data_IF_803739256214
#
_entry.id   IF_803739256214
#
_cell.length_a   1.000
_cell.length_b   1.000
_cell.length_c   1.000
_cell.angle_alpha   90.00
_cell.angle_beta   90.00
_cell.angle_gamma   90.00
#
_symmetry.space_group_name_H-M   'P 1'
#
loop_
_entity.id
_entity.type
_entity.pdbx_description
1 polymer ?
#
# COMPACT_ATOMS: atom_id res chain seq x y z
N UNK A 1 -10.05 40.14 -6.04
CA UNK A 1 -9.45 39.15 -6.82
C UNK A 1 -9.00 38.30 -5.80
N UNK A 2 -9.07 37.54 -4.68
CA UNK A 2 -8.10 36.45 -4.07
C UNK A 2 -7.14 35.44 -4.69
N UNK A 3 -5.80 35.79 -5.19
CA UNK A 3 -5.03 34.64 -5.47
C UNK A 3 -5.27 33.84 -5.18
N UNK A 4 -6.31 32.25 -5.20
CA UNK A 4 -5.99 31.30 -4.87
C UNK A 4 -4.98 30.73 -5.31
N UNK A 5 -4.13 30.48 -4.37
CA UNK A 5 -2.78 29.63 -4.48
C UNK A 5 -2.97 28.48 -4.94
N UNK A 6 -3.03 27.72 -6.01
CA UNK A 6 -3.07 26.71 -6.52
C UNK A 6 -1.90 25.81 -6.21
N UNK A 7 -2.61 25.06 -4.91
CA UNK A 7 -2.57 24.44 -3.92
C UNK A 7 -1.67 22.86 -4.54
N UNK A 8 -0.37 22.56 -4.59
CA UNK A 8 0.61 21.55 -5.71
C UNK A 8 -0.18 20.09 -5.30
N UNK A 9 -0.91 19.70 -6.11
CA UNK A 9 -1.59 18.36 -6.28
C UNK A 9 -0.86 17.62 -5.39
N UNK A 10 0.64 17.31 -5.42
CA UNK A 10 1.28 16.51 -4.97
C UNK A 10 1.48 16.91 -3.43
N UNK A 11 1.29 17.77 -2.92
CA UNK A 11 1.80 17.87 -1.17
C UNK A 11 0.14 17.28 -0.47
N UNK A 12 -0.83 16.83 -1.13
CA UNK A 12 -2.04 16.30 -0.45
C UNK A 12 -1.91 14.71 -1.08
N UNK A 13 -0.76 14.26 -1.42
CA UNK A 13 -0.63 12.43 -1.76
C UNK A 13 0.24 12.54 -0.91
N UNK A 14 -0.02 11.56 -0.13
CA UNK A 14 0.95 10.22 1.04
C UNK A 14 1.00 9.19 -0.36
N UNK A 15 2.28 8.56 -0.33
CA UNK A 15 2.59 7.72 -0.08
C UNK A 15 2.51 6.46 0.62
N UNK A 16 1.97 5.26 1.45
CA UNK A 16 2.51 4.99 1.83
C UNK A 16 3.00 3.56 1.39
N UNK A 17 4.51 3.57 2.26
CA UNK A 17 5.38 2.40 1.39
C UNK A 17 4.88 0.97 2.72
N UNK A 18 4.82 -0.02 2.63
CA UNK A 18 4.49 -1.25 2.86
C UNK A 18 5.63 -2.08 3.13
N UNK A 19 6.42 -2.06 4.53
CA UNK A 19 7.25 -3.23 4.89
C UNK A 19 7.07 -4.38 5.50
N UNK A 20 7.86 -5.47 5.75
CA UNK A 20 8.16 -6.49 7.00
C UNK A 20 9.41 -7.04 6.85
N UNK A 21 10.68 -6.35 7.84
CA UNK A 21 11.36 -6.94 7.86
C UNK A 21 11.89 -8.46 8.69
N UNK A 22 11.37 -8.75 9.30
CA UNK A 22 11.33 -10.19 10.12
C UNK A 22 9.76 -10.39 9.72
N UNK A 23 9.65 -11.69 8.61
CA UNK A 23 8.62 -12.33 8.28
C UNK A 23 8.30 -13.35 9.55
N UNK A 24 7.15 -13.52 9.94
CA UNK A 24 6.81 -14.31 10.84
C UNK A 24 6.10 -15.82 9.86
N UNK A 25 6.71 -16.45 10.08
CA UNK A 25 6.87 -17.85 9.97
C UNK A 25 5.82 -18.48 9.79
N UNK A 26 4.41 -17.95 10.29
CA UNK A 26 3.54 -18.75 10.05
C UNK A 26 2.71 -17.67 8.48
N UNK A 27 3.28 -17.11 8.31
CA UNK A 27 2.87 -16.26 7.05
C UNK A 27 3.21 -17.52 5.71
N UNK A 28 1.93 -17.75 4.68
CA UNK A 28 2.22 -18.21 3.71
C UNK A 28 2.75 -17.66 2.30
N UNK A 29 2.87 -18.21 1.32
CA UNK A 29 3.35 -18.09 0.04
C UNK A 29 4.11 -16.80 -0.01
N UNK A 30 5.44 -17.07 0.46
CA UNK A 30 6.83 -16.20 0.80
C UNK A 30 7.80 -17.04 0.04
N UNK A 31 8.76 -16.41 -0.51
CA UNK A 31 10.20 -16.65 -1.28
C UNK A 31 11.19 -16.00 -1.31
N UNK A 32 11.10 -14.84 -0.42
CA UNK A 32 12.29 -14.28 -0.24
C UNK A 32 11.64 -13.75 1.31
N UNK A 33 11.90 -14.80 2.05
CA UNK A 33 12.17 -14.81 3.75
C UNK A 33 13.60 -14.33 4.59
N UNK A 34 14.66 -13.84 4.01
CA UNK A 34 15.64 -13.56 4.76
C UNK A 34 16.30 -11.99 4.91
N UNK A 35 16.02 -11.40 6.05
CA UNK A 35 15.70 -10.46 6.72
C UNK A 35 17.01 -9.36 5.94
N UNK A 36 18.30 -9.86 6.04
CA UNK A 36 18.96 -8.67 5.54
C UNK A 36 18.90 -7.99 3.67
N UNK A 37 18.06 -9.55 3.34
CA UNK A 37 18.19 -9.42 1.42
C UNK A 37 16.94 -7.91 1.70
N UNK A 38 15.64 -8.80 2.75
CA UNK A 38 14.62 -7.67 2.60
C UNK A 38 15.17 -5.53 2.95
N UNK A 39 16.15 -6.05 3.83
CA UNK A 39 16.26 -4.70 4.45
C UNK A 39 17.06 -4.14 3.46
N UNK A 40 18.46 -4.66 2.59
CA UNK A 40 18.80 -4.11 1.17
C UNK A 40 18.13 -3.34 0.53
N UNK A 41 16.66 -4.41 -0.13
CA UNK A 41 16.09 -4.21 -0.95
C UNK A 41 15.27 -2.49 -0.25
N UNK A 42 14.28 -2.70 0.42
CA UNK A 42 13.92 -1.57 1.03
C UNK A 42 14.70 -0.37 1.32
N UNK A 43 15.90 0.00 2.04
CA UNK A 43 16.67 0.49 2.25
C UNK A 43 16.58 1.57 1.18
N UNK A 44 17.25 0.66 0.21
CA UNK A 44 17.48 1.41 -1.85
C UNK A 44 16.18 2.11 -2.09
N UNK A 45 15.23 1.71 -1.78
CA UNK A 45 13.55 2.18 -2.74
C UNK A 45 13.36 2.94 -1.87
N UNK A 46 13.52 3.18 -0.42
CA UNK A 46 13.29 4.19 0.38
C UNK A 46 13.96 5.55 -0.09
N UNK A 47 15.28 4.89 0.40
CA UNK A 47 15.55 6.45 -0.22
C UNK A 47 15.81 6.65 -1.65
N UNK A 48 15.59 5.94 -2.42
CA UNK A 48 15.25 6.20 -3.97
C UNK A 48 13.86 7.37 -4.10
N UNK A 49 12.76 6.61 -3.16
CA UNK A 49 11.60 7.43 -2.95
C UNK A 49 12.03 9.30 -2.46
N UNK A 50 12.99 9.42 -1.24
CA UNK A 50 12.99 10.22 -0.26
C UNK A 50 14.01 11.25 -1.59
N UNK A 51 14.87 11.03 -2.14
CA UNK A 51 15.90 11.32 -2.49
C UNK A 51 15.50 12.21 -4.33
N UNK A 52 14.41 11.37 -4.72
CA UNK A 52 13.68 11.28 -6.28
C UNK A 52 12.30 12.35 -6.66
N UNK A 53 11.56 12.29 -5.04
CA UNK A 53 10.45 12.33 -4.95
C UNK A 53 10.18 13.66 -4.50
N UNK A 54 9.08 14.49 -4.38
CA UNK A 54 8.47 15.44 -3.48
C UNK A 54 7.46 15.04 -2.97
N UNK A 55 6.93 13.71 -2.68
CA UNK A 55 5.69 12.86 -1.84
C UNK A 55 5.66 13.50 -0.92
N UNK A 56 5.05 13.47 -0.36
CA UNK A 56 4.97 12.74 1.85
C UNK A 56 4.99 11.29 1.60
N UNK A 57 5.58 10.68 2.44
CA UNK A 57 6.07 9.19 2.60
C UNK A 57 5.90 9.17 3.84
N UNK A 58 5.01 7.66 4.06
CA UNK A 58 5.15 7.41 4.99
C UNK A 58 5.24 5.72 4.93
N UNK A 59 6.70 5.68 5.66
CA UNK A 59 7.12 3.89 5.87
C UNK A 59 6.58 3.38 7.11
N UNK A 60 5.65 2.33 6.60
CA UNK A 60 5.02 1.42 7.65
C UNK A 60 6.15 -0.08 7.81
N UNK A 61 6.20 -0.34 9.41
CA UNK A 61 6.87 -1.51 9.20
C UNK A 61 6.36 -2.28 10.81
N UNK A 62 5.69 -3.50 9.95
CA UNK A 62 5.10 -4.07 11.12
C UNK A 62 5.58 -5.51 11.93
N UNK A 63 6.99 -5.60 11.55
CA UNK A 63 7.00 -6.94 12.52
C UNK A 63 8.43 -6.04 13.28
N UNK A 64 8.61 -5.20 14.09
CA UNK A 64 9.22 -4.40 15.06
C UNK A 64 10.63 -4.01 14.81
N UNK A 65 11.28 -3.83 13.69
CA UNK A 65 12.21 -3.64 12.96
C UNK A 65 12.33 -1.52 13.07
N UNK A 66 13.62 -1.20 13.47
CA UNK A 66 13.57 0.07 13.71
C UNK A 66 14.32 1.01 12.63
N UNK A 67 14.60 0.58 11.47
CA UNK A 67 15.88 1.05 10.44
C UNK A 67 16.82 2.50 11.13
N UNK A 68 17.67 2.01 12.01
CA UNK A 68 18.42 2.92 12.69
C UNK A 68 19.37 3.64 11.58
N UNK A 69 19.38 2.84 10.00
CA UNK A 69 19.87 2.89 8.59
C UNK A 69 19.41 4.46 8.34
N UNK A 70 18.02 4.87 8.79
CA UNK A 70 17.11 5.73 7.88
C UNK A 70 17.17 7.06 8.95
N UNK A 71 17.95 7.26 10.13
CA UNK A 71 18.30 8.14 11.07
C UNK A 71 18.55 10.24 10.69
N UNK A 72 19.75 9.48 9.37
CA UNK A 72 19.75 11.05 9.13
C UNK A 72 18.74 11.58 7.75
N UNK A 73 17.87 10.50 6.88
CA UNK A 73 16.55 10.86 6.27
C UNK A 73 15.58 11.07 7.06
N UNK A 74 15.49 10.77 8.51
CA UNK A 74 14.12 11.17 9.06
C UNK A 74 14.50 12.41 9.13
N UNK A 75 15.67 13.30 9.54
CA UNK A 75 16.13 14.61 10.10
C UNK A 75 15.97 15.23 8.42
N UNK A 76 16.39 15.00 7.70
CA UNK A 76 16.72 15.44 6.20
C UNK A 76 15.17 15.61 5.91
N UNK A 77 14.49 15.00 6.24
CA UNK A 77 13.65 14.67 5.54
C UNK A 77 12.10 14.97 6.16
N UNK A 78 11.76 15.31 7.24
CA UNK A 78 11.04 15.33 8.59
C UNK A 78 10.04 15.81 8.00
N UNK A 79 9.97 16.94 7.25
CA UNK A 79 8.46 17.93 7.05
C UNK A 79 7.59 16.89 5.96
N UNK A 80 8.28 16.03 5.57
CA UNK A 80 7.56 14.98 4.44
C UNK A 80 7.85 13.05 4.85
N UNK A 81 8.37 12.88 5.48
CA UNK A 81 8.88 11.43 5.97
C UNK A 81 8.17 11.20 7.01
N UNK A 82 7.55 10.30 7.40
CA UNK A 82 7.10 9.55 8.84
C UNK A 82 7.21 7.91 8.83
N UNK A 83 8.06 7.32 10.44
CA UNK A 83 7.99 5.87 10.20
C UNK A 83 6.68 5.96 11.47
N UNK A 84 5.85 4.76 11.03
CA UNK A 84 5.25 4.37 11.54
C UNK A 84 5.45 2.68 11.71
N UNK A 85 6.25 1.72 13.27
CA UNK A 85 7.34 1.14 13.21
C UNK A 85 6.83 0.82 14.28
N UNK A 86 5.67 -0.61 14.50
CA UNK A 86 5.21 -1.59 15.42
C UNK A 86 5.51 -2.91 14.95
N UNK A 87 5.27 -4.00 15.90
CA UNK A 87 5.16 -5.48 15.92
C UNK A 87 3.86 -6.09 16.49
N UNK A 88 3.74 -6.46 15.28
CA UNK A 88 1.95 -6.73 14.56
C UNK A 88 1.59 -7.63 16.33
N UNK A 89 2.45 -8.90 16.77
CA UNK A 89 1.85 -9.43 17.64
C UNK A 89 2.32 -9.05 19.43
N UNK A 90 2.85 -7.75 19.48
CA UNK A 90 2.70 -6.84 20.30
C UNK A 90 1.82 -5.85 20.51
N UNK A 91 1.03 -5.78 19.80
CA UNK A 91 -0.21 -4.86 20.08
C UNK A 91 -1.12 -5.94 20.84
N UNK A 92 -2.03 -4.25 21.20
CA UNK A 92 -3.44 -4.78 22.09
C UNK A 92 -4.21 -5.09 21.50
N UNK A 93 -5.49 -6.31 21.96
CA UNK A 93 -6.35 -6.82 21.12
C UNK A 93 -7.58 -5.51 20.60
N UNK A 94 -7.28 -4.35 21.69
CA UNK A 94 -8.29 -3.18 21.43
C UNK A 94 -8.03 -2.26 20.27
N UNK A 95 -6.40 -2.33 19.94
CA UNK A 95 -6.38 -1.81 18.64
C UNK A 95 -6.53 -2.84 17.09
N UNK A 96 -6.74 -4.26 17.63
CA UNK A 96 -7.49 -4.92 16.24
C UNK A 96 -8.85 -4.53 16.13
N UNK A 97 -9.61 -4.27 17.42
CA UNK A 97 -11.12 -4.42 17.31
C UNK A 97 -11.06 -3.03 16.92
N UNK A 98 -10.49 -1.70 17.13
CA UNK A 98 -11.10 -0.51 16.64
C UNK A 98 -10.79 -0.06 15.29
N UNK A 99 -10.23 -1.23 14.80
CA UNK A 99 -9.65 -1.43 13.09
C UNK A 99 -10.65 -2.14 12.50
N UNK A 100 -10.85 -3.24 13.13
CA UNK A 100 -11.50 -4.73 12.49
C UNK A 100 -11.21 -5.73 11.66
N UNK A 101 -9.76 -5.51 12.78
CA UNK A 101 -8.48 -6.46 12.32
C UNK A 101 -8.62 -8.04 13.03
N UNK A 102 -9.44 -8.39 13.76
CA UNK A 102 -9.10 -9.82 14.82
C UNK A 102 -9.12 -10.58 13.79
N UNK A 103 -9.40 -10.84 12.67
CA UNK A 103 -8.75 -11.90 12.05
C UNK A 103 -7.03 -12.21 11.99
N UNK A 104 -6.83 -11.09 12.47
CA UNK A 104 -5.35 -11.05 11.80
C UNK A 104 -4.34 -11.58 13.11
N UNK A 105 -5.44 -11.39 14.43
CA UNK A 105 -4.55 -11.81 15.87
C UNK A 105 -4.93 -13.11 16.28
N UNK A 106 -6.13 -13.82 15.57
CA UNK A 106 -6.06 -15.07 15.77
C UNK A 106 -5.37 -16.58 15.08
N UNK A 107 -4.36 -16.75 15.55
CA UNK A 107 -3.43 -17.78 15.36
C UNK A 107 -4.32 -19.21 14.33
N UNK A 108 -5.48 -19.64 15.00
CA UNK A 108 -6.04 -20.59 14.25
C UNK A 108 -7.10 -20.07 12.96
N UNK A 109 -7.35 -18.45 12.88
CA UNK A 109 -7.54 -18.40 11.84
C UNK A 109 -6.86 -18.29 10.25
N UNK A 110 -7.84 -19.00 9.30
CA UNK A 110 -7.50 -19.17 8.07
C UNK A 110 -6.48 -17.84 7.49
N UNK A 111 -7.47 -16.67 7.74
CA UNK A 111 -6.90 -15.37 7.63
C UNK A 111 -5.66 -14.88 7.96
N UNK A 112 -5.30 -15.28 8.97
CA UNK A 112 -3.85 -15.02 10.15
C UNK A 112 -3.14 -15.27 9.14
N UNK A 113 -3.01 -16.53 8.42
CA UNK A 113 -1.81 -16.43 7.95
C UNK A 113 -1.59 -15.84 6.31
N UNK A 114 -2.64 -15.44 6.10
CA UNK A 114 -2.47 -14.09 4.73
C UNK A 114 -1.58 -13.07 5.15
N UNK A 115 -0.95 -12.69 4.11
CA UNK A 115 0.69 -11.78 3.91
C UNK A 115 -0.69 -10.67 3.99
N UNK A 116 -1.95 -10.53 2.77
CA UNK A 116 -2.93 -8.77 2.16
C UNK A 116 -3.36 -8.93 3.48
N UNK A 117 -3.83 -9.32 4.60
CA UNK A 117 -4.57 -9.24 5.75
C UNK A 117 -3.90 -8.62 6.30
N UNK A 118 -1.94 -8.84 6.94
CA UNK A 118 -1.08 -7.63 7.61
C UNK A 118 -1.05 -6.82 7.39
N UNK A 119 -0.97 -6.81 5.57
CA UNK A 119 -0.57 -5.35 4.82
C UNK A 119 -1.48 -4.88 4.77
N UNK A 120 -2.98 -4.90 5.05
CA UNK A 120 -4.52 -4.12 4.97
C UNK A 120 -4.00 -3.25 6.41
N UNK A 121 -4.17 -4.41 7.62
CA UNK A 121 -4.06 -3.92 8.76
C UNK A 121 -2.61 -2.76 8.59
N UNK A 122 -1.87 -2.90 8.35
CA UNK A 122 -0.43 -2.24 8.37
C UNK A 122 -1.21 -0.45 7.72
N UNK A 123 -1.78 -0.36 6.49
CA UNK A 123 -1.81 0.36 5.97
C UNK A 123 -2.91 1.11 6.36
N UNK A 124 -3.94 0.56 7.04
CA UNK A 124 -4.90 1.43 7.88
C UNK A 124 -4.18 1.74 9.16
N UNK A 125 -3.54 0.46 9.93
CA UNK A 125 -3.13 1.47 11.26
C UNK A 125 -1.78 2.53 10.91
N UNK A 126 -1.10 2.81 10.02
CA UNK A 126 -0.42 3.73 9.19
C UNK A 126 -1.83 5.22 9.64
N UNK A 127 -2.75 4.90 8.17
CA UNK A 127 -3.32 6.24 8.17
C UNK A 127 -3.74 6.59 9.40
N UNK A 128 -4.11 5.90 10.77
CA UNK A 128 -4.87 6.44 11.90
C UNK A 128 -3.47 7.16 12.90
N UNK A 129 -2.45 6.59 12.74
CA UNK A 129 -1.19 7.14 13.78
C UNK A 129 -0.42 8.33 12.92
N UNK A 130 -0.01 8.26 11.53
CA UNK A 130 0.65 8.84 11.46
C UNK A 130 0.01 10.26 10.67
N UNK A 131 1.15 11.21 11.68
CA UNK A 131 0.29 12.61 11.79
C UNK A 131 0.54 13.23 10.30
N UNK A 132 1.69 12.90 9.35
CA UNK A 132 1.91 12.98 8.26
C UNK A 132 1.05 12.73 7.31
N UNK A 133 -0.13 11.23 7.42
CA UNK A 133 -1.49 11.13 6.37
C UNK A 133 -2.43 11.64 6.98
N UNK A 134 -2.01 12.25 7.82
CA UNK A 134 -3.67 13.13 8.78
C UNK A 134 -3.80 14.72 7.82
N UNK A 135 -2.57 14.91 7.22
CA UNK A 135 -2.98 16.25 6.43
C UNK A 135 -2.21 15.81 5.01
N UNK A 136 -2.82 14.82 4.63
CA UNK A 136 -3.43 14.33 2.68
C UNK A 136 -4.22 14.30 2.52
N UNK A 137 -5.11 14.17 1.77
CA UNK A 137 -6.62 13.60 0.81
C UNK A 137 -6.35 12.57 -0.44
N UNK A 138 -5.34 12.32 -0.98
CA UNK A 138 -4.81 10.88 -1.64
C UNK A 138 -4.12 9.62 -0.77
N UNK A 139 -4.10 8.92 -0.25
CA UNK A 139 -3.32 7.64 -0.19
C UNK A 139 -3.25 6.52 -1.16
N UNK A 140 -1.80 6.24 -1.50
CA UNK A 140 -1.14 5.31 -2.34
C UNK A 140 -0.07 4.51 -1.64
N UNK A 141 -0.87 3.17 -1.71
CA UNK A 141 -0.04 2.17 -1.45
C UNK A 141 0.77 1.82 -2.33
N UNK A 142 2.31 1.50 -1.84
CA UNK A 142 3.27 1.15 -2.57
C UNK A 142 3.96 -0.04 -2.27
N UNK A 143 4.74 -0.86 -2.63
CA UNK A 143 4.83 -2.15 -1.60
C UNK A 143 6.77 -1.57 -1.49
N UNK A 144 7.08 -1.81 -0.81
CA UNK A 144 8.69 -0.44 -0.31
C UNK A 144 9.63 -1.36 -0.86
N UNK A 145 9.41 -2.56 -1.80
CA UNK A 145 10.49 -3.34 -2.37
C UNK A 145 10.76 -2.40 -3.81
N UNK A 146 9.43 -1.59 -4.02
CA UNK A 146 9.72 -1.06 -5.39
C UNK A 146 9.47 0.19 -5.40
N UNK A 147 10.34 1.22 -6.29
CA UNK A 147 10.55 2.55 -6.61
C UNK A 147 10.12 2.98 -7.89
N UNK A 148 9.24 3.79 -7.86
CA UNK A 148 8.37 4.40 -9.07
C UNK A 148 8.69 5.31 -10.13
N UNK A 149 9.73 5.54 -10.98
CA UNK A 149 10.51 7.10 -11.16
C UNK A 149 9.40 7.71 -12.20
N UNK A 150 8.16 7.26 -12.77
CA UNK A 150 7.50 7.70 -13.37
C UNK A 150 6.16 8.64 -12.67
N UNK A 151 5.70 7.74 -11.20
CA UNK A 151 4.70 8.11 -11.15
C UNK A 151 4.66 9.71 -10.32
N UNK A 152 5.47 10.34 -10.20
CA UNK A 152 5.52 11.44 -10.02
C UNK A 152 5.56 12.66 -10.91
N UNK A 153 5.69 12.14 -12.44
CA UNK A 153 5.55 12.72 -13.35
C UNK A 153 3.73 12.59 -13.93
N UNK A 154 3.55 11.61 -13.92
CA UNK A 154 2.10 10.76 -13.84
C UNK A 154 1.12 11.36 -12.82
N UNK A 155 1.52 11.89 -11.76
CA UNK A 155 0.17 12.59 -10.85
C UNK A 155 0.48 13.90 -11.37
N UNK A 156 1.57 14.40 -11.87
CA UNK A 156 1.81 15.87 -11.74
C UNK A 156 0.48 16.92 -12.20
N UNK A 157 0.20 16.10 -13.41
CA UNK A 157 -1.20 16.83 -14.27
C UNK A 157 -2.60 16.17 -13.52
N UNK A 158 -2.52 15.64 -13.11
CA UNK A 158 -3.60 15.48 -12.91
C UNK A 158 -4.77 15.90 -11.20
N UNK A 159 -5.87 16.13 -11.60
CA UNK A 159 -6.61 16.39 -10.23
C UNK A 159 -6.91 15.43 -9.69
N UNK A 160 -6.49 14.78 -8.39
CA UNK A 160 -6.65 13.70 -7.24
C UNK A 160 -8.32 13.82 -6.69
N UNK A 161 -9.08 14.75 -6.77
CA UNK A 161 -10.30 15.05 -6.29
C UNK A 161 -11.24 14.86 -7.50
N UNK A 162 -11.11 14.36 -8.36
CA UNK A 162 -11.70 14.14 -9.92
C UNK A 162 -11.58 12.29 -9.61
N UNK A 163 -10.75 11.83 -8.66
CA UNK A 163 -10.55 10.12 -8.62
C UNK A 163 -10.82 9.92 -7.23
N UNK A 164 -11.85 8.72 -7.39
CA UNK A 164 -12.28 7.92 -5.91
C UNK A 164 -10.88 6.78 -5.62
N UNK A 165 -10.57 6.38 -7.00
CA UNK A 165 -9.51 5.24 -5.93
C UNK A 165 -8.31 5.47 -7.18
N UNK A 166 -7.27 4.63 -7.00
CA UNK A 166 -6.30 4.64 -8.12
C UNK A 166 -5.78 3.00 -8.38
N UNK A 167 -4.98 2.46 -9.36
CA UNK A 167 -5.00 1.07 -9.76
C UNK A 167 -3.61 0.81 -10.38
N UNK A 168 -3.02 -0.08 -10.35
CA UNK A 168 -2.05 -0.29 -10.98
C UNK A 168 -2.82 -0.75 -12.38
N UNK A 169 -2.05 -0.93 -13.50
CA UNK A 169 -2.11 -1.51 -14.74
C UNK A 169 -1.93 -2.59 -14.89
N UNK A 170 -2.65 -3.53 -15.10
CA UNK A 170 -2.42 -4.74 -15.18
C UNK A 170 -3.17 -5.89 -16.63
N UNK A 171 -3.69 -4.42 -17.81
CA UNK A 171 -3.87 -5.12 -18.60
C UNK A 171 -5.66 -5.40 -18.33
N UNK A 172 -6.34 -5.49 -17.72
CA UNK A 172 -7.62 -5.85 -17.33
C UNK A 172 -8.59 -4.57 -17.30
N UNK A 173 -9.09 -4.28 -17.71
CA UNK A 173 -10.32 -3.33 -18.04
C UNK A 173 -11.64 -3.47 -17.89
N UNK A 174 -12.08 -4.48 -18.05
CA UNK A 174 -13.31 -4.97 -17.80
C UNK A 174 -13.89 -5.87 -16.80
N UNK A 175 -14.25 -5.24 -15.52
CA UNK A 175 -14.46 -6.05 -14.13
C UNK A 175 -15.11 -7.44 -14.79
N UNK A 176 -15.90 -8.14 -15.63
CA UNK A 176 -16.50 -9.29 -15.86
C UNK A 176 -15.75 -9.90 -16.74
N UNK A 177 -14.52 -9.71 -17.22
CA UNK A 177 -13.20 -10.43 -17.16
C UNK A 177 -12.78 -10.90 -15.87
N UNK A 178 -12.64 -10.60 -14.30
CA UNK A 178 -12.13 -10.67 -12.95
C UNK A 178 -12.73 -11.95 -12.85
N UNK A 179 -13.64 -12.65 -13.07
CA UNK A 179 -13.88 -14.14 -12.74
C UNK A 179 -13.05 -15.04 -13.31
N UNK A 180 -12.30 -15.09 -14.32
CA UNK A 180 -11.90 -15.64 -15.61
C UNK A 180 -10.24 -15.36 -15.30
N UNK A 181 -9.71 -14.20 -14.82
CA UNK A 181 -8.12 -13.72 -14.59
C UNK A 181 -7.92 -13.71 -13.02
N UNK A 182 -8.33 -14.58 -11.87
CA UNK A 182 -7.96 -14.34 -10.54
C UNK A 182 -6.75 -14.30 -10.28
N UNK A 183 -6.15 -14.92 -10.99
CA UNK A 183 -4.60 -15.41 -10.95
C UNK A 183 -3.77 -13.78 -11.46
N UNK A 184 -4.07 -12.85 -11.95
CA UNK A 184 -3.16 -12.39 -12.46
C UNK A 184 -3.01 -10.70 -12.61
N UNK A 185 -3.87 -10.37 -11.26
CA UNK A 185 -4.45 -9.02 -10.69
C UNK A 185 -3.09 -8.93 -10.00
N UNK A 186 -2.70 -7.40 -10.21
CA UNK A 186 -1.25 -6.99 -9.39
C UNK A 186 -1.65 -6.00 -8.48
N UNK A 187 -1.05 -5.89 -7.65
CA UNK A 187 -1.66 -4.64 -6.46
C UNK A 187 -0.33 -4.13 -5.49
N UNK A 188 0.76 -4.15 -5.70
CA UNK A 188 1.84 -2.91 -6.08
C UNK A 188 2.18 -2.03 -6.18
N UNK A 189 0.91 -1.08 -6.80
CA UNK A 189 0.57 0.14 -6.73
C UNK A 189 -1.28 0.37 -6.51
N UNK A 190 -1.96 0.71 -5.50
CA UNK A 190 -3.21 0.80 -4.77
C UNK A 190 -3.21 2.22 -4.33
N UNK A 191 -4.56 2.86 -4.58
CA UNK A 191 -4.65 3.85 -3.94
C UNK A 191 -6.21 4.35 -3.58
N UNK A 192 -6.26 5.29 -3.01
CA UNK A 192 -7.64 5.75 -2.32
C UNK A 192 -7.91 6.96 -2.15
N UNK A 193 -9.01 8.24 -2.29
CA UNK A 193 -9.12 8.99 -2.02
C UNK A 193 -9.30 9.29 -0.47
N UNK A 194 -9.55 10.19 0.58
CA UNK A 194 -9.61 9.85 1.70
C UNK A 194 -11.19 9.27 2.39
N UNK A 195 -11.89 10.35 1.47
CA UNK A 195 -13.37 9.47 1.90
C UNK A 195 -14.12 8.46 1.19
N UNK A 196 -13.06 7.48 0.66
CA UNK A 196 -13.00 6.29 -0.08
C UNK A 196 -12.17 5.00 0.78
N UNK A 197 -11.28 5.75 1.54
CA UNK A 197 -9.99 5.02 2.36
C UNK A 197 -10.20 3.94 2.80
N UNK A 198 -11.58 3.87 4.09
CA UNK A 198 -11.97 2.36 4.35
C UNK A 198 -12.77 1.51 3.21
N UNK A 199 -13.47 2.05 2.30
CA UNK A 199 -13.86 1.12 1.39
C UNK A 199 -13.14 0.31 0.71
N UNK A 200 -11.53 0.64 0.56
CA UNK A 200 -10.49 -0.02 -0.03
C UNK A 200 -9.78 -0.84 0.53
N UNK A 201 -9.50 0.11 1.67
CA UNK A 201 -8.10 -0.60 2.75
C UNK A 201 -8.48 -0.75 4.25
N UNK A 202 -9.94 -0.96 4.70
CA UNK A 202 -10.26 -1.89 5.68
C UNK A 202 -10.10 -3.30 5.74
N UNK A 203 -9.41 -3.88 6.90
CA UNK A 203 -8.74 -4.92 7.15
C UNK A 203 -9.94 -5.56 7.38
N UNK A 204 -11.41 -6.05 7.70
CA UNK A 204 -12.36 -6.52 8.17
C UNK A 204 -13.06 -7.40 7.32
N UNK A 205 -12.97 -6.74 6.04
CA UNK A 205 -13.57 -7.27 4.69
C UNK A 205 -13.28 -8.19 3.76
N UNK A 206 -12.40 -9.39 4.45
CA UNK A 206 -11.62 -10.50 3.19
C UNK A 206 -12.94 -10.69 2.10
N UNK A 207 -14.11 -10.76 2.76
CA UNK A 207 -15.25 -11.10 1.83
C UNK A 207 -15.57 -10.03 0.68
N UNK A 208 -15.50 -10.89 -0.57
CA UNK A 208 -15.96 -10.29 -1.95
C UNK A 208 -17.07 -10.09 -1.61
N UNK A 209 -17.92 -9.09 -2.81
CA UNK A 209 -18.94 -9.11 -3.82
C UNK A 209 -19.45 -10.28 -3.95
N UNK A 210 -18.69 -11.62 -4.41
CA UNK A 210 -19.35 -12.85 -4.76
C UNK A 210 -19.88 -13.99 -3.09
N UNK A 211 -20.02 -12.84 -2.20
CA UNK A 211 -19.94 -13.59 -0.26
C UNK A 211 -19.01 -14.19 -0.54
N UNK A 212 -17.78 -14.53 -1.12
CA UNK A 212 -16.62 -15.45 -0.93
C UNK A 212 -15.17 -14.92 0.17
N UNK A 213 -14.92 -15.77 0.87
CA UNK A 213 -13.29 -15.27 1.62
C UNK A 213 -12.47 -15.15 0.44
N UNK A 214 -11.26 -14.47 0.12
CA UNK A 214 -10.49 -14.12 -0.39
C UNK A 214 -9.40 -14.06 0.25
N UNK A 215 -7.70 -14.88 0.14
CA UNK A 215 -7.09 -14.31 0.62
C UNK A 215 -5.82 -13.28 0.45
N UNK A 216 -6.08 -13.25 -1.08
CA UNK A 216 -5.01 -12.54 -2.00
C UNK A 216 -5.54 -11.22 -1.81
N UNK A 217 -4.14 -10.15 -1.03
CA UNK A 217 -4.85 -8.85 -1.28
C UNK A 217 -5.43 -8.07 -2.83
N UNK A 218 -4.70 -8.09 -3.97
CA UNK A 218 -5.70 -8.53 -5.05
C UNK A 218 -6.61 -8.49 -5.51
N UNK A 219 -7.22 -9.39 -4.99
CA UNK A 219 -8.69 -9.92 -5.20
C UNK A 219 -9.57 -8.79 -4.73
N UNK A 220 -9.13 -8.98 -3.28
CA UNK A 220 -9.97 -7.92 -2.40
C UNK A 220 -9.98 -6.28 -2.90
N UNK A 221 -9.05 -6.18 -3.33
CA UNK A 221 -8.62 -4.41 -3.81
C UNK A 221 -9.43 -4.06 -4.80
N UNK A 222 -9.10 -5.29 -6.02
CA UNK A 222 -9.95 -5.10 -7.32
C UNK A 222 -11.60 -5.79 -6.90
N UNK A 223 -11.77 -6.16 -6.27
CA UNK A 223 -13.57 -6.24 -5.91
C UNK A 223 -14.22 -5.19 -5.37
N UNK A 224 -13.62 -4.35 -4.65
CA UNK A 224 -13.86 -3.24 -3.75
C UNK A 224 -13.75 -2.03 -4.38
N UNK A 225 -12.66 -2.19 -5.60
CA UNK A 225 -12.85 -0.98 -6.38
C UNK A 225 -14.18 -0.99 -7.57
N UNK A 226 -14.17 -2.29 -8.06
CA UNK A 226 -15.17 -2.11 -8.91
C UNK A 226 -16.54 -2.17 -8.48
N UNK A 227 -16.78 -2.83 -7.31
CA UNK A 227 -18.11 -2.99 -6.56
C UNK A 227 -18.69 -2.20 -5.16
N UNK A 228 -17.84 -1.28 -5.02
CA UNK A 228 -17.92 -0.44 -3.67
C UNK A 228 -17.94 1.12 -4.30
N UNK A 229 -17.22 1.46 -5.01
CA UNK A 229 -17.21 2.46 -5.50
C UNK A 229 -17.98 3.28 -7.17
N UNK A 230 -18.22 4.67 -6.99
CA UNK A 230 -19.49 5.18 -7.41
C UNK A 230 -19.31 5.07 -9.18
N UNK A 231 -18.38 4.65 -9.80
CA UNK A 231 -18.45 4.71 -11.01
C UNK A 231 -17.02 4.09 -11.17
N UNK A 232 -16.88 3.39 -12.62
CA UNK A 232 -15.14 2.63 -13.15
C UNK A 232 -14.62 4.52 -13.49
N UNK A 233 -15.19 4.92 -14.21
CA UNK A 233 -14.64 6.36 -14.45
C UNK A 233 -13.72 7.29 -13.35
N UNK A 234 -14.08 7.02 -12.28
CA UNK A 234 -13.49 7.11 -10.76
C UNK A 234 -12.42 6.55 -10.46
N UNK A 235 -12.05 5.56 -11.12
CA UNK A 235 -10.71 4.92 -11.05
C UNK A 235 -9.93 5.29 -11.94
N UNK A 236 -8.40 5.79 -11.07
CA UNK A 236 -7.21 6.62 -12.16
C UNK A 236 -6.42 5.05 -12.48
N UNK A 237 -6.39 4.85 -13.51
CA UNK A 237 -5.24 3.07 -13.80
C UNK A 237 -4.52 4.24 -14.04
N UNK A 238 -2.99 4.27 -13.94
CA UNK A 238 -1.64 4.19 -13.95
C UNK A 238 -1.49 4.22 -15.30
N UNK A 239 -0.15 4.23 -15.63
CA UNK A 239 0.28 3.91 -16.83
C UNK A 239 1.38 2.58 -16.37
N UNK A 240 1.70 1.70 -17.17
CA UNK A 240 2.67 0.87 -17.42
C UNK A 240 4.27 1.08 -16.96
N UNK A 241 4.75 1.71 -15.79
CA UNK A 241 5.55 1.82 -15.58
C UNK A 241 7.04 1.10 -15.55
N UNK A 242 7.87 1.68 -15.78
CA UNK A 242 9.43 0.72 -15.40
C UNK A 242 9.72 0.78 -14.33
N UNK A 243 10.31 0.09 -13.87
CA UNK A 243 10.97 -0.25 -12.60
C UNK A 243 12.23 -1.59 -12.57
N UNK A 244 13.51 -0.66 -11.80
CA UNK A 244 14.20 -1.68 -11.77
C UNK A 244 14.28 -3.03 -11.50
N UNK A 245 15.20 -3.87 -12.61
CA UNK A 245 14.35 -5.59 -12.12
C UNK A 245 14.58 -5.57 -10.13
N UNK A 246 13.32 -6.30 -10.00
CA UNK A 246 13.21 -6.54 -8.66
C UNK A 246 12.73 -7.69 -8.08
N UNK A 247 13.26 -8.59 -7.50
CA UNK A 247 12.54 -10.13 -7.01
C UNK A 247 11.12 -9.71 -6.08
N UNK A 248 10.00 -10.83 -6.46
CA UNK A 248 8.80 -10.57 -6.06
C UNK A 248 8.81 -11.04 -4.90
N UNK A 249 7.79 -11.11 -3.89
CA UNK A 249 7.51 -11.64 -2.27
C UNK A 249 7.07 -13.01 -2.68
N UNK A 250 6.17 -13.24 -3.65
CA UNK A 250 5.94 -14.54 -3.81
C UNK A 250 5.94 -15.37 -4.33
N UNK A 251 7.27 -15.18 -5.50
CA UNK A 251 8.47 -15.89 -6.51
C UNK A 251 9.18 -15.64 -6.76
N UNK A 252 10.44 -16.26 -7.41
CA UNK A 252 12.02 -16.11 -7.58
C UNK A 252 11.35 -15.06 -9.16
N UNK A 253 10.87 -14.58 -9.21
CA UNK A 253 10.63 -13.69 -10.85
C UNK A 253 11.52 -12.57 -10.68
N UNK A 254 11.91 -11.42 -11.27
CA UNK A 254 12.14 -10.45 -11.52
C UNK A 254 10.80 -9.87 -12.08
N UNK A 255 10.67 -8.71 -11.36
CA UNK A 255 9.49 -7.56 -12.02
C UNK A 255 10.30 -6.29 -12.26
N UNK A 256 9.88 -6.48 -13.83
CA UNK A 256 10.66 -5.52 -15.03
C UNK A 256 9.65 -3.67 -14.95
N UNK A 257 8.66 -4.12 -14.77
CA UNK A 257 7.31 -3.39 -15.01
C UNK A 257 6.14 -3.19 -13.94
N UNK A 258 5.67 -2.23 -13.68
CA UNK A 258 4.48 -2.08 -12.83
C UNK A 258 3.21 -1.49 -13.70
#
# INVERSE_FOLDING_TARGET
>A
MEFVEKKNSLDTICIILTSTIYVNPKKNHLCNTEPTNRLETYLKSIKQWLENTNFKIVLVENSGYKFPELGEYAEKYKDRFEMILFKEDELSDEVFDEIGAQAVRLPDDYLYTSKGTSEMFAIHYARQQSLLAKTCDFFIKITCRYFVPQLESFLSDKNLDDYEALRQNDGVNDPELFKEERGNCKCEIVGAHKNKFDEIFRPDHFKCSDGMWHHHAETIYRDRMFTRLTSLDKILVCDTFKIEPTLQGGTFELMRHL
#
